data_IF_536250969336
#
_entry.id   IF_536250969336
#
_cell.length_a   1.000
_cell.length_b   1.000
_cell.length_c   1.000
_cell.angle_alpha   90.00
_cell.angle_beta   90.00
_cell.angle_gamma   90.00
#
_symmetry.space_group_name_H-M   'P 1'
#
loop_
_entity.id
_entity.type
_entity.pdbx_description
1 polymer ?
#
# COMPACT_ATOMS: atom_id res chain seq x y z
N UNK A 1 -20.18 -13.12 -4.02
CA UNK A 1 -19.16 -13.27 -3.76
C UNK A 1 -19.06 -13.70 -2.11
N UNK A 2 -18.56 -14.74 -2.11
CA UNK A 2 -18.54 -15.11 -0.73
C UNK A 2 -17.32 -14.27 0.13
N UNK A 3 -18.03 -14.01 1.37
CA UNK A 3 -17.03 -13.24 2.15
C UNK A 3 -15.54 -13.99 2.55
N UNK A 4 -14.71 -13.10 2.53
CA UNK A 4 -13.44 -13.23 3.04
C UNK A 4 -13.45 -14.21 4.30
N UNK A 5 -11.95 -14.54 4.47
CA UNK A 5 -12.15 -15.44 6.40
C UNK A 5 -11.34 -14.29 6.57
N UNK A 6 -11.50 -14.06 8.01
CA UNK A 6 -11.12 -13.10 8.93
C UNK A 6 -9.44 -12.91 8.38
N UNK A 7 -8.76 -14.12 8.16
CA UNK A 7 -7.72 -14.24 8.13
C UNK A 7 -6.57 -13.66 6.89
N UNK A 8 -7.58 -14.12 5.80
CA UNK A 8 -7.64 -13.72 4.49
C UNK A 8 -7.70 -12.03 4.57
N UNK A 9 -8.84 -11.68 5.03
CA UNK A 9 -8.56 -9.98 5.10
C UNK A 9 -7.81 -9.12 5.20
N UNK A 10 -7.25 -9.64 6.75
CA UNK A 10 -6.37 -9.31 7.38
C UNK A 10 -5.14 -9.05 6.54
N UNK A 11 -4.71 -10.13 6.16
CA UNK A 11 -3.65 -10.53 5.23
C UNK A 11 -3.50 -9.37 3.94
N UNK A 12 -4.75 -9.43 3.06
CA UNK A 12 -4.79 -8.56 1.94
C UNK A 12 -5.00 -7.04 2.39
N UNK A 13 -5.66 -6.46 3.82
CA UNK A 13 -5.24 -5.66 4.12
C UNK A 13 -3.58 -4.86 4.46
N UNK A 14 -3.04 -5.63 4.80
CA UNK A 14 -1.67 -5.79 5.11
C UNK A 14 -0.68 -5.76 3.66
N UNK A 15 -1.08 -5.92 2.80
CA UNK A 15 -1.03 -5.71 1.55
C UNK A 15 -1.27 -4.95 1.08
N UNK A 16 -2.18 -4.43 0.99
CA UNK A 16 -2.65 -2.77 0.32
C UNK A 16 -2.27 -1.33 1.61
N UNK A 17 -1.96 -1.70 2.44
CA UNK A 17 -1.36 -0.53 3.59
C UNK A 17 -0.04 -0.25 2.67
N UNK A 18 0.70 -1.90 3.16
CA UNK A 18 2.11 -1.55 2.28
C UNK A 18 2.06 -0.77 1.25
N UNK A 19 1.18 -1.29 0.13
CA UNK A 19 1.52 -0.79 -1.38
C UNK A 19 1.44 0.94 -1.05
N UNK A 20 0.15 1.48 -0.27
CA UNK A 20 -0.10 2.84 -0.25
C UNK A 20 0.91 3.81 0.48
N UNK A 21 1.58 2.76 1.68
CA UNK A 21 2.73 3.26 2.18
C UNK A 21 3.66 3.58 1.54
N UNK A 22 3.83 2.45 0.60
CA UNK A 22 5.32 2.87 -0.45
C UNK A 22 4.89 3.87 -1.48
N UNK A 23 3.80 3.59 -2.07
CA UNK A 23 3.29 4.87 -3.06
C UNK A 23 3.44 6.35 -2.49
N UNK A 24 3.17 6.35 -1.17
CA UNK A 24 3.20 7.88 -0.56
C UNK A 24 4.14 8.45 -0.13
N UNK A 25 5.01 7.41 0.02
CA UNK A 25 6.59 8.03 0.15
C UNK A 25 7.54 8.08 -1.49
N UNK A 26 7.17 7.11 -1.79
CA UNK A 26 7.52 7.69 -3.87
C UNK A 26 7.11 9.15 -4.03
N UNK A 27 5.50 9.42 -3.98
CA UNK A 27 5.34 10.54 -4.44
C UNK A 27 5.79 11.74 -3.36
N UNK A 28 6.11 11.85 -1.92
CA UNK A 28 7.19 12.35 -1.16
C UNK A 28 8.28 12.94 -1.56
N UNK A 29 9.20 11.98 -2.14
CA UNK A 29 10.48 11.86 -1.92
C UNK A 29 10.87 11.86 -3.47
N UNK A 30 10.24 11.43 -4.52
CA UNK A 30 10.41 10.21 -5.95
C UNK A 30 11.61 9.25 -5.56
N UNK A 31 12.82 9.62 -6.68
CA UNK A 31 13.74 8.88 -6.40
C UNK A 31 15.16 9.35 -5.38
N UNK A 32 14.43 10.45 -4.71
CA UNK A 32 15.58 10.75 -3.73
C UNK A 32 15.71 9.89 -2.54
N UNK A 33 14.16 8.99 -2.03
CA UNK A 33 14.67 8.26 -0.73
C UNK A 33 15.53 7.34 -1.05
N UNK A 34 15.86 6.32 -2.28
CA UNK A 34 16.68 5.83 -2.65
C UNK A 34 18.65 6.51 -2.34
N UNK A 35 18.41 8.17 -2.42
CA UNK A 35 19.62 8.24 -3.34
C UNK A 35 20.18 9.05 -1.64
N UNK A 36 19.10 9.73 -0.90
CA UNK A 36 19.79 10.92 0.07
C UNK A 36 18.46 11.46 0.89
N UNK A 37 17.43 10.29 0.95
CA UNK A 37 16.75 10.55 2.12
C UNK A 37 17.23 10.28 3.80
N UNK A 38 17.11 11.05 4.37
CA UNK A 38 17.22 11.12 6.02
C UNK A 38 16.62 9.59 6.39
N UNK A 39 17.12 8.77 6.93
CA UNK A 39 15.96 7.33 7.43
C UNK A 39 15.25 7.93 8.38
N UNK A 40 15.93 9.00 9.40
CA UNK A 40 14.73 9.26 10.35
C UNK A 40 13.51 10.04 9.60
N UNK A 41 13.34 11.00 8.66
CA UNK A 41 12.43 11.55 7.92
C UNK A 41 11.56 10.61 7.67
N UNK A 42 12.20 9.34 6.35
CA UNK A 42 11.21 8.40 6.11
C UNK A 42 10.64 7.50 7.18
N UNK A 43 10.76 7.65 8.67
CA UNK A 43 10.58 6.48 9.25
C UNK A 43 9.51 7.78 10.26
N UNK A 44 10.09 9.10 10.41
CA UNK A 44 8.41 9.26 10.91
C UNK A 44 7.52 9.89 9.50
N UNK A 45 7.74 9.80 8.53
CA UNK A 45 6.37 9.65 7.66
C UNK A 45 5.96 8.72 7.72
N UNK A 46 6.66 7.53 7.29
CA UNK A 46 5.60 5.91 7.52
C UNK A 46 4.99 6.13 9.02
N UNK A 47 5.87 6.58 9.93
CA UNK A 47 4.41 6.62 11.72
C UNK A 47 3.75 7.37 11.15
N UNK A 48 3.65 8.43 10.80
CA UNK A 48 2.70 9.29 10.98
C UNK A 48 1.86 9.03 9.96
N UNK A 49 1.48 8.39 8.79
CA UNK A 49 0.46 7.62 8.07
C UNK A 49 0.71 6.49 7.91
N UNK A 50 0.75 5.74 8.65
CA UNK A 50 0.69 4.01 8.68
C UNK A 50 -0.85 4.09 9.72
N UNK A 51 -0.88 4.80 10.58
CA UNK A 51 -2.43 5.06 11.61
C UNK A 51 -2.99 5.29 10.55
N UNK A 52 -3.86 6.38 9.94
CA UNK A 52 -4.74 6.74 8.61
C UNK A 52 -4.70 5.82 7.72
N UNK A 53 -3.31 5.36 7.34
CA UNK A 53 -3.52 4.16 6.07
C UNK A 53 -4.30 2.91 6.64
N UNK A 54 -3.85 2.26 7.74
CA UNK A 54 -4.41 1.01 8.32
C UNK A 54 -6.22 1.54 8.64
N UNK A 55 -6.57 2.19 9.13
CA UNK A 55 -7.66 2.98 8.92
C UNK A 55 -8.46 2.76 8.16
N UNK A 56 -7.74 3.23 7.16
CA UNK A 56 -8.50 3.84 5.63
C UNK A 56 -9.06 2.35 5.02
N UNK A 57 -8.04 1.49 5.29
CA UNK A 57 -8.18 -0.31 4.58
C UNK A 57 -9.04 -0.82 5.19
N UNK A 58 -9.25 -0.72 6.36
CA UNK A 58 -9.94 -1.66 7.48
C UNK A 58 -11.19 -1.18 7.45
N UNK A 59 -11.64 0.11 6.75
CA UNK A 59 -12.96 0.62 6.51
C UNK A 59 -13.51 -0.08 5.31
N UNK A 60 -13.01 -0.60 4.52
CA UNK A 60 -12.86 -1.20 2.89
C UNK A 60 -14.05 -2.54 3.17
N UNK A 61 -15.09 -2.62 2.21
CA UNK A 61 -15.39 -3.82 1.91
C UNK A 61 -14.58 -4.94 1.27
N UNK A 62 -15.12 -6.36 1.45
CA UNK A 62 -14.45 -6.80 0.94
C UNK A 62 -14.28 -6.81 -0.56
N UNK A 63 -15.36 -6.13 -1.45
CA UNK A 63 -15.21 -6.38 -2.85
C UNK A 63 -14.17 -5.32 -2.64
N UNK A 64 -14.24 -3.94 -2.66
CA UNK A 64 -13.37 -2.89 -2.92
C UNK A 64 -12.01 -3.21 -2.49
N UNK A 65 -11.53 -3.67 -1.22
CA UNK A 65 -10.26 -4.13 -1.06
C UNK A 65 -10.03 -5.51 -2.25
N UNK A 66 -10.54 -5.87 -2.27
CA UNK A 66 -10.64 -6.69 -3.63
C UNK A 66 -9.73 -6.24 -5.09
N UNK A 67 -10.71 -5.57 -5.37
CA UNK A 67 -10.42 -4.91 -6.50
C UNK A 67 -9.38 -3.48 -6.26
N UNK A 68 -9.53 -2.88 -5.27
CA UNK A 68 -7.58 -2.35 -4.95
C UNK A 68 -6.49 -2.84 -5.25
N UNK A 69 -6.41 -4.30 -4.92
CA UNK A 69 -5.84 -4.99 -5.26
C UNK A 69 -5.25 -5.69 -6.33
N UNK A 70 -6.85 -6.19 -7.12
CA UNK A 70 -6.71 -6.33 -8.54
C UNK A 70 -5.77 -5.60 -9.83
N UNK A 71 -6.23 -3.86 -9.29
CA UNK A 71 -5.71 -2.61 -9.67
C UNK A 71 -4.05 -3.18 -9.44
N UNK A 72 -3.78 -3.08 -8.13
CA UNK A 72 -2.00 -2.92 -7.95
C UNK A 72 -1.67 -4.03 -8.42
N UNK A 73 -1.69 -5.40 -8.37
CA UNK A 73 -1.31 -6.39 -9.33
C UNK A 73 -1.14 -6.08 -10.58
N UNK A 74 -2.29 -5.38 -11.68
CA UNK A 74 -2.40 -4.87 -12.99
C UNK A 74 -1.12 -3.65 -13.31
N UNK A 75 -1.05 -2.95 -12.16
CA UNK A 75 -0.13 -1.96 -12.71
C UNK A 75 1.31 -2.56 -12.31
N UNK A 76 1.82 -3.38 -11.18
CA UNK A 76 2.56 -4.26 -10.84
C UNK A 76 3.10 -4.92 -12.61
N UNK A 77 2.19 -6.09 -12.79
CA UNK A 77 2.48 -6.81 -13.89
C UNK A 77 2.68 -5.72 -15.03
N UNK A 78 2.11 -4.51 -15.70
CA UNK A 78 2.32 -3.74 -16.29
C UNK A 78 3.72 -2.99 -16.86
N UNK A 79 4.21 -2.87 -15.13
CA UNK A 79 5.49 -2.29 -15.01
C UNK A 79 6.78 -3.26 -15.50
N UNK A 80 6.44 -4.69 -15.34
CA UNK A 80 7.35 -5.83 -15.37
C UNK A 80 7.19 -5.97 -17.02
N UNK A 81 5.96 -5.57 -17.77
CA UNK A 81 6.07 -6.11 -18.59
C UNK A 81 6.98 -4.94 -20.47
N UNK A 82 7.29 -3.83 -19.22
CA UNK A 82 7.90 -2.61 -19.90
C UNK A 82 9.88 -2.85 -19.88
N UNK A 83 10.26 -3.97 -18.68
CA UNK A 83 11.33 -3.93 -18.35
C UNK A 83 11.73 -5.08 -19.60
#
# INVERSE_FOLDING_TARGET
MDKLSQKSRKHLEEILVNYVLEESIHADFGYMYSSVGSPQLISQLISAREKPVKRTVAKLSDKDLLEKLDRVQSLAAAADAVN
#
